data_IF_966651471852
#
_entry.id   IF_966651471852
#
_cell.length_a   1.000
_cell.length_b   1.000
_cell.length_c   1.000
_cell.angle_alpha   90.00
_cell.angle_beta   90.00
_cell.angle_gamma   90.00
#
_symmetry.space_group_name_H-M   'P 1'
#
loop_
_entity.id
_entity.type
_entity.pdbx_description
1 polymer ?
#
# COMPACT_ATOMS: atom_id res chain seq x y z
N UNK A 1 -2.97 -7.75 -21.65
CA UNK A 1 -3.70 -8.19 -21.04
C UNK A 1 -4.67 -9.53 -22.33
N UNK A 2 -4.29 -9.25 -23.55
CA UNK A 2 -4.29 -10.51 -24.54
C UNK A 2 -4.04 -11.82 -24.72
N UNK A 3 -2.43 -11.73 -23.44
CA UNK A 3 -1.47 -12.89 -23.73
C UNK A 3 -2.47 -13.48 -22.31
N UNK A 4 -3.04 -12.76 -21.32
CA UNK A 4 -4.33 -14.01 -20.42
C UNK A 4 -4.92 -13.85 -20.87
N UNK A 5 -5.61 -13.25 -21.64
CA UNK A 5 -7.05 -13.68 -22.08
C UNK A 5 -7.14 -14.90 -23.04
N UNK A 6 -5.69 -15.02 -23.88
CA UNK A 6 -5.82 -16.19 -24.62
C UNK A 6 -5.63 -17.03 -23.89
N UNK A 7 -4.91 -16.88 -22.78
CA UNK A 7 -4.47 -18.41 -21.65
C UNK A 7 -6.05 -18.84 -20.49
N UNK A 8 -7.06 -18.12 -21.32
CA UNK A 8 -8.71 -18.46 -20.65
C UNK A 8 -8.26 -17.75 -19.61
N UNK A 9 -7.82 -16.83 -18.97
CA UNK A 9 -8.11 -15.99 -18.18
C UNK A 9 -9.54 -14.61 -18.36
N UNK A 10 -10.01 -15.06 -17.55
CA UNK A 10 -11.47 -13.43 -18.04
C UNK A 10 -10.94 -12.25 -16.77
N UNK A 11 -10.30 -12.06 -17.35
CA UNK A 11 -9.25 -10.32 -16.94
C UNK A 11 -10.23 -9.53 -16.64
N UNK A 12 -11.20 -9.07 -17.60
CA UNK A 12 -12.56 -8.27 -17.39
C UNK A 12 -13.04 -8.59 -16.03
N UNK A 13 -13.43 -9.57 -15.84
CA UNK A 13 -13.90 -10.28 -14.47
C UNK A 13 -13.25 -9.94 -13.27
N UNK A 14 -11.86 -10.04 -13.21
CA UNK A 14 -10.89 -10.55 -12.44
C UNK A 14 -11.04 -9.11 -12.12
N UNK A 15 -10.56 -8.01 -12.94
CA UNK A 15 -10.82 -6.55 -12.53
C UNK A 15 -11.90 -5.95 -12.16
N UNK A 16 -13.03 -6.17 -12.55
CA UNK A 16 -14.09 -5.83 -11.77
C UNK A 16 -14.32 -6.17 -10.79
N UNK A 17 -13.76 -7.47 -10.13
CA UNK A 17 -14.40 -7.86 -8.80
C UNK A 17 -13.03 -7.51 -8.00
N UNK A 18 -12.13 -7.30 -7.92
CA UNK A 18 -10.74 -6.76 -7.71
C UNK A 18 -10.90 -5.12 -7.14
N UNK A 19 -11.26 -4.31 -8.61
CA UNK A 19 -12.10 -3.36 -8.14
C UNK A 19 -12.78 -3.09 -6.94
N UNK A 20 -14.24 -3.69 -7.09
CA UNK A 20 -14.79 -3.89 -6.63
C UNK A 20 -14.79 -3.96 -4.79
N UNK A 21 -13.94 -5.26 -4.86
CA UNK A 21 -13.61 -5.72 -3.77
C UNK A 21 -12.33 -4.44 -2.80
N UNK A 22 -11.75 -3.92 -3.72
CA UNK A 22 -10.43 -2.85 -2.70
C UNK A 22 -11.45 -1.63 -2.83
N UNK A 23 -12.21 -1.25 -3.09
CA UNK A 23 -13.53 0.25 -2.60
C UNK A 23 -13.83 -0.30 -1.37
N UNK A 24 -15.07 -1.62 -1.79
CA UNK A 24 -15.46 -1.68 -0.54
C UNK A 24 -15.06 -1.94 0.79
N UNK A 25 -13.75 -2.48 0.93
CA UNK A 25 -12.43 -2.47 2.02
C UNK A 25 -12.16 -0.94 2.21
N UNK A 26 -11.72 -0.27 1.28
CA UNK A 26 -11.34 1.15 1.50
C UNK A 26 -12.35 2.35 1.68
N UNK A 27 -13.44 2.13 1.62
CA UNK A 27 -14.40 2.66 2.00
C UNK A 27 -15.16 2.31 3.28
N UNK A 28 -14.99 1.54 3.78
CA UNK A 28 -15.34 0.74 5.13
C UNK A 28 -14.54 1.42 6.31
N UNK A 29 -13.02 0.97 5.65
CA UNK A 29 -12.00 1.43 6.46
C UNK A 29 -12.21 3.21 7.12
N UNK A 30 -12.23 3.63 5.45
CA UNK A 30 -12.18 5.20 5.65
C UNK A 30 -13.53 5.83 6.58
N UNK A 31 -14.50 5.09 6.65
CA UNK A 31 -15.71 5.31 7.11
C UNK A 31 -15.61 5.54 8.60
N UNK A 32 -14.98 4.12 9.42
CA UNK A 32 -14.54 4.08 10.44
C UNK A 32 -13.33 5.10 11.10
N UNK A 33 -12.71 5.09 10.50
CA UNK A 33 -10.96 5.56 11.18
C UNK A 33 -10.30 7.38 9.88
N UNK A 34 -11.26 7.22 9.51
CA UNK A 34 -10.80 8.54 8.16
C UNK A 34 -9.77 8.71 7.28
N UNK A 35 -9.18 9.70 6.73
CA UNK A 35 -8.55 9.30 5.78
C UNK A 35 -7.15 9.02 6.26
N UNK A 36 -6.63 7.69 5.93
CA UNK A 36 -4.96 7.20 6.01
C UNK A 36 -4.73 7.68 4.91
N UNK A 37 -3.71 8.37 4.15
CA UNK A 37 -2.32 8.41 3.38
C UNK A 37 -1.63 7.40 3.24
N UNK A 38 -0.74 7.35 1.80
CA UNK A 38 0.56 6.91 1.73
C UNK A 38 0.90 5.93 2.01
N UNK A 39 0.26 4.82 2.77
CA UNK A 39 0.34 3.24 3.43
C UNK A 39 0.19 1.94 1.91
N UNK A 40 -1.33 2.51 1.29
CA UNK A 40 -1.36 1.89 0.11
C UNK A 40 -0.75 1.94 -0.77
N UNK A 41 0.54 3.18 -0.75
CA UNK A 41 1.34 3.14 -2.09
C UNK A 41 3.08 2.73 -1.62
N UNK A 42 3.28 2.66 -0.36
CA UNK A 42 4.44 1.82 0.68
C UNK A 42 4.75 1.00 0.42
N UNK A 43 3.30 0.58 1.25
CA UNK A 43 3.40 -0.97 1.96
C UNK A 43 3.82 -2.29 0.45
N UNK A 44 2.47 -2.18 -0.55
CA UNK A 44 2.99 -2.90 -1.55
C UNK A 44 3.72 -3.03 -2.62
N UNK A 45 5.11 -2.17 -2.06
CA UNK A 45 6.29 -1.88 -2.91
C UNK A 45 7.28 -2.46 -1.98
N UNK A 46 7.14 -2.34 -0.78
CA UNK A 46 8.21 -2.97 -0.21
C UNK A 46 8.15 -4.57 0.28
N UNK A 47 6.88 -4.92 0.24
CA UNK A 47 6.12 -6.42 -0.12
C UNK A 47 6.67 -7.16 -1.39
N UNK A 48 6.75 -6.29 -2.23
CA UNK A 48 7.10 -6.54 -3.63
C UNK A 48 8.80 -6.98 -3.47
N UNK A 49 9.47 -5.83 -3.13
CA UNK A 49 10.42 -5.91 -2.87
C UNK A 49 11.31 -7.50 -1.47
N UNK A 50 10.26 -7.75 -1.05
CA UNK A 50 10.91 -8.76 -0.17
C UNK A 50 10.15 -10.00 -0.61
N UNK A 51 8.96 -9.88 -1.01
CA UNK A 51 8.33 -11.66 -1.38
C UNK A 51 8.36 -11.68 -3.32
N UNK A 52 8.77 -10.58 -3.91
CA UNK A 52 8.93 -10.61 -5.51
C UNK A 52 7.72 -10.38 -6.52
N UNK A 53 7.34 -10.32 -7.58
CA UNK A 53 6.18 -9.87 -7.68
C UNK A 53 5.04 -10.72 -8.10
N UNK A 54 5.13 -11.74 -7.54
CA UNK A 54 4.26 -12.86 -7.60
C UNK A 54 2.98 -12.22 -6.73
N UNK A 55 1.67 -11.82 -7.28
CA UNK A 55 0.53 -11.43 -6.57
C UNK A 55 0.16 -12.25 -5.61
N UNK A 56 0.26 -13.61 -5.81
CA UNK A 56 0.32 -14.75 -4.62
C UNK A 56 0.74 -14.64 -3.24
N UNK A 57 2.00 -13.95 -3.41
CA UNK A 57 3.21 -14.10 -2.22
C UNK A 57 2.71 -12.29 -2.08
N UNK A 58 2.95 -11.08 -2.66
CA UNK A 58 2.65 -10.19 -2.36
C UNK A 58 2.08 -9.44 -1.79
N UNK A 59 0.41 -10.26 -2.28
CA UNK A 59 -0.96 -9.80 -0.81
C UNK A 59 -0.70 -10.08 0.40
N UNK A 60 -0.34 -11.39 0.69
CA UNK A 60 -0.57 -11.73 1.99
C UNK A 60 0.82 -10.83 3.10
N UNK A 61 2.42 -11.24 2.11
CA UNK A 61 2.95 -10.12 2.78
C UNK A 61 2.16 -8.54 2.96
N UNK A 62 1.97 -8.06 2.07
CA UNK A 62 1.43 -6.32 1.90
C UNK A 62 0.68 -6.19 3.24
N UNK A 63 -0.42 -7.37 3.65
CA UNK A 63 -1.75 -7.68 4.77
C UNK A 63 -0.84 -7.65 6.01
N UNK A 64 0.06 -8.18 6.02
CA UNK A 64 1.19 -8.46 7.56
C UNK A 64 1.55 -7.36 7.55
N UNK A 65 2.66 -6.52 6.80
CA UNK A 65 3.52 -5.46 6.79
C UNK A 65 2.26 -4.30 6.71
N UNK A 66 1.29 -4.26 6.34
CA UNK A 66 0.60 -2.94 6.64
C UNK A 66 -0.40 -2.64 8.08
N UNK A 67 -0.39 -4.05 8.33
CA UNK A 67 -1.55 -4.21 9.90
C UNK A 67 0.15 -3.88 11.26
N UNK A 68 1.03 -4.30 10.89
CA UNK A 68 2.23 -4.31 11.90
C UNK A 68 2.79 -3.16 11.87
N UNK A 69 2.62 -2.50 10.75
CA UNK A 69 3.15 -0.41 10.28
C UNK A 69 2.20 0.00 11.18
N UNK A 70 1.10 -0.33 10.32
CA UNK A 70 0.05 1.18 11.12
C UNK A 70 -0.26 0.57 12.81
N UNK A 71 -0.17 -0.67 13.11
CA UNK A 71 -0.42 -0.55 14.56
C UNK A 71 0.53 -0.27 15.25
N UNK A 72 1.95 -0.03 15.06
CA UNK A 72 3.05 0.59 14.81
C UNK A 72 3.23 1.85 15.30
N UNK A 73 2.77 2.66 14.21
CA UNK A 73 2.13 3.92 13.95
C UNK A 73 1.07 4.79 15.24
N UNK A 74 0.00 4.08 15.14
CA UNK A 74 -0.65 4.17 16.40
C UNK A 74 -0.27 4.11 17.34
N UNK A 75 0.40 3.39 18.27
CA UNK A 75 1.08 3.31 19.22
C UNK A 75 2.07 4.34 19.53
N UNK A 76 2.60 4.68 18.55
CA UNK A 76 3.09 5.76 18.79
C UNK A 76 2.26 7.15 18.63
N UNK A 77 1.89 7.43 18.10
CA UNK A 77 1.30 8.41 18.14
C UNK A 77 0.52 8.98 19.04
N UNK A 78 -0.48 7.34 20.16
CA UNK A 78 -0.92 7.39 21.15
C UNK A 78 0.26 7.89 22.87
N UNK A 79 1.17 7.73 21.98
CA UNK A 79 2.45 7.40 23.20
C UNK A 79 3.21 8.97 23.81
N UNK A 80 3.41 9.71 22.07
CA UNK A 80 4.35 10.47 22.10
C UNK A 80 3.92 11.70 22.48
N UNK A 81 2.28 12.05 22.62
CA UNK A 81 1.43 13.71 22.99
C UNK A 81 0.19 13.23 23.23
N UNK A 82 -0.12 14.22 24.87
CA UNK A 82 -1.35 13.86 25.32
C UNK A 82 -2.17 14.27 24.52
N UNK A 83 -1.52 15.06 23.19
CA UNK A 83 -2.66 15.24 22.39
C UNK A 83 -2.86 14.60 20.92
N UNK A 84 -3.92 14.15 20.50
CA UNK A 84 -4.37 13.35 19.67
C UNK A 84 -3.52 13.51 18.29
N UNK A 85 -2.41 13.22 17.50
CA UNK A 85 -1.67 13.67 15.90
C UNK A 85 -2.44 12.54 15.70
N UNK A 86 -3.13 13.20 14.37
CA UNK A 86 -3.96 12.30 13.70
C UNK A 86 -2.54 11.67 12.66
N UNK A 87 -2.33 9.65 12.78
CA UNK A 87 -2.31 9.05 12.12
C UNK A 87 -1.52 9.39 10.65
N UNK A 88 -2.32 10.12 9.85
CA UNK A 88 -2.28 10.39 8.56
C UNK A 88 -0.91 11.79 8.33
N UNK A 89 -0.93 12.37 9.12
CA UNK A 89 0.54 13.15 9.67
C UNK A 89 2.03 12.57 9.83
N UNK A 90 1.70 11.93 10.23
CA UNK A 90 2.71 10.61 10.20
C UNK A 90 3.13 9.80 9.80
N UNK A 91 2.61 9.06 9.06
CA UNK A 91 2.41 8.23 7.87
C UNK A 91 3.06 9.32 6.66
N UNK A 92 2.53 10.20 6.52
CA UNK A 92 3.56 11.62 5.28
C UNK A 92 4.58 11.69 5.81
N UNK A 93 4.85 11.87 7.06
CA UNK A 93 6.60 11.95 6.89
C UNK A 93 7.48 10.90 6.71
N UNK A 94 6.82 9.55 6.07
CA UNK A 94 7.54 8.13 6.15
C UNK A 94 7.34 7.95 4.52
N UNK A 95 5.97 8.64 3.96
CA UNK A 95 5.38 8.06 2.48
C UNK A 95 6.25 9.26 1.59
N UNK A 96 6.49 10.40 2.08
CA UNK A 96 6.83 11.23 1.47
C UNK A 96 8.76 11.38 0.72
N UNK A 97 9.41 11.45 1.98
CA UNK A 97 10.84 10.74 1.22
C UNK A 97 10.84 9.36 1.03
N UNK A 98 10.05 8.13 1.11
CA UNK A 98 10.18 7.28 0.54
C UNK A 98 9.69 7.16 -1.16
N UNK A 99 8.59 8.05 -1.36
CA UNK A 99 8.44 8.07 -2.32
C UNK A 99 9.53 8.99 -3.33
N UNK A 100 10.00 9.87 -2.77
CA UNK A 100 11.05 10.40 -3.52
C UNK A 100 12.49 9.62 -3.56
N UNK A 101 12.35 8.78 -2.46
CA UNK A 101 13.78 7.94 -3.05
C UNK A 101 14.09 7.10 -3.79
N UNK A 102 12.40 6.31 -3.95
CA UNK A 102 12.07 5.77 -5.24
C UNK A 102 11.90 6.33 -6.72
N UNK A 103 11.34 7.58 -6.97
CA UNK A 103 11.98 8.34 -7.83
C UNK A 103 13.21 8.41 -8.48
N UNK A 104 14.00 8.91 -7.30
CA UNK A 104 15.55 9.21 -7.43
C UNK A 104 16.75 8.26 -8.28
N UNK A 105 16.10 6.95 -7.48
CA UNK A 105 16.15 5.46 -7.48
C UNK A 105 16.27 4.92 -9.03
N UNK A 106 15.29 5.14 -9.69
CA UNK A 106 14.79 4.89 -10.92
C UNK A 106 15.31 5.62 -11.66
N UNK A 107 15.15 7.31 -11.56
CA UNK A 107 16.27 8.19 -12.50
C UNK A 107 17.27 7.99 -12.98
N UNK A 108 17.97 7.30 -11.87
CA UNK A 108 19.49 7.31 -11.93
C UNK A 108 20.15 5.64 -12.71
N UNK A 109 18.67 4.81 -13.25
CA UNK A 109 18.68 4.03 -13.55
C UNK A 109 18.27 3.46 -14.78
N UNK A 110 17.67 4.47 -15.63
CA UNK A 110 17.92 5.51 -17.33
C UNK A 110 18.95 5.85 -17.69
N UNK A 111 19.74 6.16 -16.60
CA UNK A 111 20.97 6.75 -17.19
C UNK A 111 22.23 6.37 -17.35
N UNK A 112 21.56 4.90 -16.96
CA UNK A 112 23.09 4.05 -16.53
C UNK A 112 22.84 2.59 -17.96
#
# INVERSE_FOLDING_TARGET
EDEAESLGVRTKAIRAVAIVAASLMTASSVAVSGIIGWVGLVIPHIARMIAGPDARKTVPTSIILGSAFLTAVDTISRSVTHTEIPIGILTSFIGAPFFLYLIIKEGKRNEA
#
